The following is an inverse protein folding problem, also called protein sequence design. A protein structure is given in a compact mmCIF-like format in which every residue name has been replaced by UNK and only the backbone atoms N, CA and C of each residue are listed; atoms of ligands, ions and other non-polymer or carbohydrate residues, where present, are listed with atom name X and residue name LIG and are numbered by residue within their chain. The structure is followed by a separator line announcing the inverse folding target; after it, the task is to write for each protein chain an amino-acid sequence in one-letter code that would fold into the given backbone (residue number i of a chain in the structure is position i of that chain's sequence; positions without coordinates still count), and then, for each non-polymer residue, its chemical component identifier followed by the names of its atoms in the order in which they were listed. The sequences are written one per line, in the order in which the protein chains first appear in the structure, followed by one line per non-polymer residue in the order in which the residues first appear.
data_IF_775907735974
#
_entry.id   IF_775907735974
#
_cell.length_a   1.000
_cell.length_b   1.000
_cell.length_c   1.000
_cell.angle_alpha   90.00
_cell.angle_beta   90.00
_cell.angle_gamma   90.00
#
_symmetry.space_group_name_H-M   'P 1'
#
loop_
_entity.id
_entity.type
_entity.pdbx_description
1 polymer ?
#
# COMPACT_ATOMS: atom_id res chain seq x y z
N UNK A 1 -8.21 -24.69 -7.35
CA UNK A 1 -7.78 -24.25 -6.43
C UNK A 1 -9.21 -23.54 -5.48
N UNK A 2 -9.06 -23.81 -4.24
CA UNK A 2 -10.46 -23.34 -3.35
C UNK A 2 -9.45 -22.37 -2.41
N UNK A 3 -9.77 -20.80 -2.33
CA UNK A 3 -8.92 -20.01 -2.05
C UNK A 3 -9.82 -20.09 -0.75
N UNK A 4 -9.26 -19.17 0.07
CA UNK A 4 -10.17 -18.80 1.68
C UNK A 4 -11.45 -17.67 1.00
N UNK A 5 -12.12 -17.66 2.18
CA UNK A 5 -13.38 -16.97 1.92
C UNK A 5 -12.77 -15.19 1.97
N UNK A 6 -11.50 -14.86 3.11
CA UNK A 6 -10.68 -13.87 2.88
C UNK A 6 -10.33 -13.33 1.42
N UNK A 7 -9.82 -14.14 0.59
CA UNK A 7 -9.43 -13.77 -0.70
C UNK A 7 -10.13 -13.62 -1.90
N UNK A 8 -11.24 -14.52 -1.92
CA UNK A 8 -12.62 -14.83 -2.40
C UNK A 8 -12.44 -13.74 -2.96
N UNK A 9 -12.98 -12.77 -2.49
CA UNK A 9 -13.27 -11.30 -3.32
C UNK A 9 -12.25 -10.91 -4.31
N UNK A 10 -10.97 -10.91 -4.31
CA UNK A 10 -9.69 -10.50 -5.07
C UNK A 10 -10.23 -11.29 -6.48
N UNK A 11 -10.24 -12.75 -5.98
CA UNK A 11 -10.32 -13.42 -7.66
C UNK A 11 -11.43 -13.68 -7.97
N UNK A 12 -12.63 -12.91 -7.81
CA UNK A 12 -14.25 -12.86 -8.25
C UNK A 12 -14.24 -11.68 -8.81
N UNK A 13 -13.21 -10.57 -8.40
CA UNK A 13 -12.81 -9.05 -8.92
C UNK A 13 -12.25 -9.52 -10.37
N UNK A 14 -11.00 -10.25 -9.89
CA UNK A 14 -10.35 -10.08 -10.86
C UNK A 14 -10.40 -10.81 -12.24
N UNK A 15 -11.64 -12.20 -12.01
CA UNK A 15 -12.04 -12.91 -12.89
C UNK A 15 -13.30 -11.93 -13.89
N UNK A 16 -13.75 -10.96 -13.11
CA UNK A 16 -15.24 -10.87 -13.66
C UNK A 16 -14.59 -9.32 -14.35
N UNK A 17 -13.84 -8.75 -14.06
CA UNK A 17 -12.73 -7.68 -14.71
C UNK A 17 -12.51 -8.60 -16.36
N UNK A 18 -11.52 -9.47 -16.00
CA UNK A 18 -10.73 -9.92 -16.93
C UNK A 18 -11.91 -10.75 -18.17
N UNK A 19 -13.35 -11.48 -17.55
CA UNK A 19 -13.73 -11.58 -18.62
C UNK A 19 -15.01 -10.18 -19.07
N UNK A 20 -15.13 -9.35 -18.64
CA UNK A 20 -15.59 -7.92 -19.17
C UNK A 20 -16.82 -8.23 -18.56
N UNK A 21 -17.33 -9.28 -17.57
CA UNK A 21 -18.85 -8.91 -16.69
C UNK A 21 -18.31 -7.95 -15.78
N UNK A 22 -17.11 -6.75 -15.56
CA UNK A 22 -17.11 -5.52 -14.98
C UNK A 22 -16.35 -5.03 -15.61
N UNK A 23 -16.65 -3.91 -15.70
CA UNK A 23 -15.96 -2.49 -16.41
C UNK A 23 -15.03 -1.81 -15.82
N UNK A 24 -13.85 -2.25 -16.70
CA UNK A 24 -12.52 -1.48 -16.06
C UNK A 24 -11.92 -1.25 -17.24
N UNK A 25 -11.00 0.04 -17.06
CA UNK A 25 -10.17 -0.04 -17.89
C UNK A 25 -8.61 -0.33 -18.17
N UNK A 26 -8.24 -0.43 -19.35
CA UNK A 26 -7.37 -1.03 -19.88
C UNK A 26 -6.20 -2.00 -18.73
N UNK A 27 -5.59 -0.84 -18.08
CA UNK A 27 -4.61 -1.21 -17.47
C UNK A 27 -4.88 -2.18 -16.15
N UNK A 28 -6.60 -1.65 -16.09
CA UNK A 28 -7.17 -2.89 -14.58
C UNK A 28 -7.09 -4.03 -15.05
N UNK A 29 -7.67 -3.79 -16.19
CA UNK A 29 -8.01 -5.58 -17.15
C UNK A 29 -6.46 -6.35 -17.15
N UNK A 30 -5.39 -5.84 -17.08
CA UNK A 30 -3.95 -6.21 -17.81
C UNK A 30 -3.64 -6.43 -16.38
N UNK A 31 -3.96 -5.36 -15.55
CA UNK A 31 -2.90 -5.81 -13.75
C UNK A 31 -4.13 -7.23 -13.15
N UNK A 32 -4.62 -6.98 -13.54
CA UNK A 32 -6.34 -8.64 -13.19
C UNK A 32 -5.68 -9.91 -13.76
N UNK A 33 -5.75 -9.23 -14.82
CA UNK A 33 -5.17 -10.86 -15.57
C UNK A 33 -3.68 -11.78 -15.24
N UNK A 34 -2.48 -10.79 -15.38
CA UNK A 34 -1.57 -10.29 -14.58
C UNK A 34 -1.31 -11.48 -13.29
N UNK A 35 -2.19 -10.96 -12.21
CA UNK A 35 -2.49 -11.26 -11.16
C UNK A 35 -2.98 -12.68 -11.08
N UNK A 36 -3.81 -13.16 -11.82
CA UNK A 36 -4.45 -14.81 -11.85
C UNK A 36 -3.23 -15.28 -12.90
N UNK A 37 -2.39 -14.89 -13.85
CA UNK A 37 -1.49 -15.51 -14.22
C UNK A 37 0.02 -15.87 -13.18
N UNK A 38 0.19 -14.80 -12.44
CA UNK A 38 1.37 -14.61 -11.71
C UNK A 38 0.74 -15.90 -10.70
N UNK A 39 -0.43 -16.17 -10.13
CA UNK A 39 -0.91 -16.91 -8.95
C UNK A 39 -0.35 -18.66 -9.72
N UNK A 40 -1.18 -18.93 -10.51
CA UNK A 40 -0.97 -20.10 -11.62
C UNK A 40 0.41 -20.62 -12.04
N UNK A 41 1.36 -19.58 -12.21
CA UNK A 41 2.45 -19.63 -12.77
C UNK A 41 3.36 -19.96 -11.70
N UNK A 42 3.71 -21.64 -11.95
CA UNK A 42 5.33 -21.67 -11.71
C UNK A 42 6.45 -21.24 -11.97
N UNK A 43 6.56 -20.20 -11.32
CA UNK A 43 8.25 -19.21 -11.02
C UNK A 43 9.38 -19.76 -10.44
N UNK A 44 10.34 -19.82 -10.83
CA UNK A 44 11.73 -20.15 -10.03
C UNK A 44 11.97 -19.14 -9.24
N UNK A 45 11.60 -18.05 -8.73
CA UNK A 45 11.96 -16.82 -8.41
C UNK A 45 11.34 -16.58 -7.32
N UNK A 46 9.39 -16.28 -7.18
CA UNK A 46 8.71 -16.08 -6.77
C UNK A 46 7.66 -16.89 -6.27
N UNK A 47 6.05 -16.94 -5.92
CA UNK A 47 5.18 -17.69 -5.15
C UNK A 47 4.11 -16.95 -4.62
N UNK A 48 3.23 -17.42 -4.91
CA UNK A 48 1.91 -16.87 -4.27
C UNK A 48 1.39 -17.81 -2.90
N UNK A 49 2.18 -16.58 -1.58
CA UNK A 49 1.79 -17.46 -0.30
C UNK A 49 0.16 -17.45 0.28
N UNK A 50 -0.70 -17.70 0.11
CA UNK A 50 -2.30 -17.39 0.49
C UNK A 50 -1.87 -16.43 2.03
N UNK A 51 -1.29 -17.40 2.75
CA UNK A 51 -1.44 -17.45 4.09
C UNK A 51 -0.79 -15.63 4.62
N UNK A 52 -0.14 -15.21 3.79
CA UNK A 52 0.87 -13.81 3.83
C UNK A 52 -0.29 -12.59 3.40
N UNK A 53 -0.75 -12.80 2.03
CA UNK A 53 -2.09 -12.37 2.25
C UNK A 53 -3.15 -12.15 3.17
N UNK A 54 -3.70 -13.27 3.66
CA UNK A 54 -4.43 -13.27 4.33
C UNK A 54 -4.12 -12.70 5.86
N UNK A 55 -3.11 -12.60 6.21
CA UNK A 55 -2.65 -12.10 7.24
C UNK A 55 -2.80 -10.21 7.47
N UNK A 56 -2.86 -9.58 6.09
CA UNK A 56 -3.05 -8.02 6.53
C UNK A 56 -4.70 -8.33 6.17
N UNK A 57 -5.37 -9.05 5.51
CA UNK A 57 -6.72 -9.24 5.68
C UNK A 57 -7.74 -9.23 6.52
N UNK A 58 -7.04 -10.23 7.41
CA UNK A 58 -7.31 -10.26 9.00
C UNK A 58 -7.03 -9.23 9.75
N UNK A 59 -6.21 -8.63 9.46
CA UNK A 59 -5.64 -7.20 10.47
C UNK A 59 -6.67 -6.25 10.03
N UNK A 60 -7.08 -6.27 8.72
CA UNK A 60 -8.04 -5.48 8.66
C UNK A 60 -9.55 -5.10 8.95
N UNK A 61 -9.80 -6.38 9.00
CA UNK A 61 -11.06 -6.58 10.22
C UNK A 61 -11.12 -6.24 11.36
N UNK A 62 -9.96 -5.76 11.62
CA UNK A 62 -10.14 -5.36 13.24
C UNK A 62 -9.93 -3.65 13.40
N UNK A 63 -9.82 -3.00 12.05
CA UNK A 63 -9.98 -1.90 11.59
C UNK A 63 -11.50 -1.45 11.51
N UNK A 64 -11.63 -0.18 12.14
CA UNK A 64 -13.50 0.14 12.27
C UNK A 64 -13.41 1.60 11.00
N UNK A 65 -14.17 1.84 10.65
CA UNK A 65 -14.36 3.20 9.94
C UNK A 65 -14.92 4.04 10.91
N UNK A 66 -14.36 5.12 10.77
CA UNK A 66 -13.56 6.70 12.03
C UNK A 66 -14.86 8.05 11.71
N UNK A 67 -15.78 8.13 10.58
CA UNK A 67 -16.45 8.64 9.97
C UNK A 67 -17.19 8.73 9.17
N UNK A 68 -18.61 9.35 9.15
CA UNK A 68 -19.90 9.10 8.35
C UNK A 68 -20.51 7.76 8.82
N UNK A 69 -21.13 7.68 8.19
CA UNK A 69 -22.89 6.78 8.82
C UNK A 69 -22.19 5.16 8.66
N UNK A 70 -21.08 4.98 8.50
CA UNK A 70 -20.68 3.41 8.89
C UNK A 70 -19.68 3.68 10.34
N UNK A 71 -19.54 4.87 11.04
CA UNK A 71 -18.20 5.01 12.25
C UNK A 71 -18.59 3.90 13.32
N UNK A 72 -17.46 3.03 14.01
CA UNK A 72 -17.39 2.13 14.53
C UNK A 72 -17.89 0.52 14.08
N UNK A 73 -18.20 0.69 12.70
CA UNK A 73 -18.41 -0.28 12.31
C UNK A 73 -17.18 -0.89 11.65
N UNK A 74 -16.82 -2.68 11.22
CA UNK A 74 -15.69 -3.13 10.80
C UNK A 74 -15.80 -2.66 9.02
N UNK A 75 -14.03 -2.10 9.06
CA UNK A 75 -13.91 -2.04 7.51
C UNK A 75 -14.42 -3.31 6.31
N UNK A 76 -15.00 -3.38 5.40
CA UNK A 76 -15.59 -4.07 4.80
C UNK A 76 -14.53 -3.96 3.33
N UNK A 77 -13.54 -4.46 2.81
CA UNK A 77 -12.72 -4.10 1.89
C UNK A 77 -13.60 -4.49 0.30
N UNK A 78 -13.78 -3.81 -0.85
CA UNK A 78 -14.59 -4.18 -1.92
C UNK A 78 -13.22 -4.92 -2.45
N UNK A 79 -13.50 -6.10 -3.48
CA UNK A 79 -13.02 -6.98 -4.51
C UNK A 79 -11.60 -6.39 -5.33
N UNK A 80 -11.78 -5.27 -5.50
CA UNK A 80 -10.09 -4.48 -5.66
C UNK A 80 -9.33 -4.36 -4.54
N UNK A 81 -9.79 -3.45 -3.86
CA UNK A 81 -9.27 -3.42 -2.33
C UNK A 81 -8.04 -5.22 -1.86
N UNK A 82 -8.53 -5.89 -1.91
CA UNK A 82 -8.64 -6.85 -1.04
C UNK A 82 -7.70 -7.44 -2.52
N UNK A 83 -8.10 -7.49 -3.99
CA UNK A 83 -6.13 -8.04 -4.79
C UNK A 83 -5.80 -6.99 -4.93
N UNK A 84 -5.24 -5.73 -4.45
CA UNK A 84 -4.47 -4.91 -3.95
C UNK A 84 -3.55 -5.38 -2.83
N UNK A 85 -4.28 -5.59 -2.03
CA UNK A 85 -3.62 -6.24 -0.77
C UNK A 85 -2.80 -7.65 -1.52
N UNK A 86 -3.78 -8.56 -1.48
CA UNK A 86 -3.27 -9.76 -2.05
C UNK A 86 -1.92 -9.82 -2.78
N UNK A 87 -2.33 -8.72 -3.95
CA UNK A 87 -1.09 -8.66 -4.78
C UNK A 87 0.35 -8.30 -3.80
N UNK A 88 0.23 -7.22 -3.18
CA UNK A 88 1.39 -6.81 -2.35
C UNK A 88 2.01 -7.54 -1.08
N UNK A 89 1.10 -8.62 -0.77
CA UNK A 89 1.31 -8.94 0.87
C UNK A 89 1.29 -10.72 0.21
N UNK A 90 0.72 -11.06 -1.02
CA UNK A 90 0.38 -12.71 -1.32
C UNK A 90 2.05 -12.98 -2.25
N UNK A 91 2.61 -12.33 -3.06
CA UNK A 91 3.41 -12.82 -3.36
C UNK A 91 4.72 -12.93 -2.80
N UNK A 92 5.75 -13.89 -2.94
CA UNK A 92 7.10 -13.73 -2.06
C UNK A 92 8.51 -14.33 -2.93
N UNK A 93 9.29 -14.12 -2.38
CA UNK A 93 10.87 -14.71 -2.63
C UNK A 93 10.55 -15.78 -2.51
N UNK A 94 10.68 -17.21 -3.40
CA UNK A 94 10.44 -18.70 -3.08
C UNK A 94 11.11 -19.18 -2.23
N UNK A 95 12.88 -18.32 -2.26
CA UNK A 95 13.62 -18.80 -1.85
C UNK A 95 13.30 -18.86 0.07
N UNK A 96 13.31 -17.62 0.21
CA UNK A 96 12.85 -16.60 1.65
C UNK A 96 11.29 -15.97 1.45
N UNK A 97 10.46 -16.50 2.04
CA UNK A 97 8.94 -16.21 2.05
C UNK A 97 8.48 -15.18 2.71
N UNK A 98 9.98 -14.07 3.85
CA UNK A 98 9.68 -13.06 4.58
C UNK A 98 9.93 -12.20 3.95
N UNK A 99 10.81 -12.37 2.53
CA UNK A 99 11.26 -11.00 1.54
C UNK A 99 9.97 -10.96 0.49
N UNK A 100 9.19 -10.01 0.25
CA UNK A 100 8.08 -9.44 -0.48
C UNK A 100 8.87 -9.38 -1.95
N UNK A 101 7.59 -10.06 -3.44
CA UNK A 101 8.03 -9.75 -4.43
C UNK A 101 8.02 -8.41 -4.62
N UNK A 102 6.36 -8.06 -4.88
CA UNK A 102 6.19 -6.38 -4.89
C UNK A 102 6.77 -5.70 -3.70
N UNK A 103 7.58 -4.69 -4.27
CA UNK A 103 7.90 -3.48 -3.47
C UNK A 103 7.46 -2.46 -4.19
N UNK A 104 7.19 -2.20 -5.57
CA UNK A 104 6.60 -0.89 -5.69
C UNK A 104 4.64 -1.04 -6.51
N UNK A 105 4.07 -0.08 -6.18
CA UNK A 105 2.39 0.14 -6.44
C UNK A 105 1.94 1.39 -6.69
N UNK A 106 1.31 1.28 -7.45
CA UNK A 106 -0.01 2.58 -8.24
C UNK A 106 -1.17 2.26 -7.48
N UNK A 107 -1.64 3.37 -6.68
CA UNK A 107 -3.39 2.91 -6.59
C UNK A 107 -3.71 4.19 -7.22
N UNK A 108 -3.74 4.35 -8.37
CA UNK A 108 -4.47 5.45 -9.49
C UNK A 108 -6.32 5.19 -9.45
N UNK A 109 -7.07 5.87 -8.57
CA UNK A 109 -8.63 5.36 -8.50
C UNK A 109 -9.39 6.56 -8.24
N UNK A 110 -10.60 6.84 -8.18
CA UNK A 110 -11.28 8.05 -8.67
C UNK A 110 -11.64 8.39 -6.90
N UNK A 111 -11.93 9.58 -6.77
CA UNK A 111 -12.08 10.15 -5.32
C UNK A 111 -12.91 9.29 -4.69
N UNK A 112 -13.00 8.88 -3.40
CA UNK A 112 -13.71 8.24 -2.66
C UNK A 112 -14.27 6.81 -2.76
N UNK A 113 -13.21 6.30 -3.24
CA UNK A 113 -12.71 4.71 -3.54
C UNK A 113 -12.20 4.44 -2.41
N UNK A 114 -11.84 5.16 -0.95
CA UNK A 114 -11.47 4.42 -0.02
C UNK A 114 -9.59 4.64 0.30
N UNK A 115 -9.15 5.64 -0.93
CA UNK A 115 -8.01 5.35 -0.98
C UNK A 115 -6.95 5.56 0.78
N UNK A 116 -7.97 6.46 1.74
CA UNK A 116 -6.85 7.00 2.20
C UNK A 116 -7.23 5.85 3.58
N UNK A 117 -8.52 5.55 3.77
CA UNK A 117 -8.46 4.31 4.61
C UNK A 117 -7.32 2.93 4.41
N UNK A 118 -7.67 2.75 3.14
CA UNK A 118 -6.57 1.40 2.78
C UNK A 118 -5.31 2.17 3.03
N UNK A 119 -4.86 3.34 2.35
CA UNK A 119 -2.98 3.68 2.70
C UNK A 119 -2.99 3.39 4.81
N UNK A 120 -4.50 4.07 5.58
CA UNK A 120 -4.05 4.13 6.92
C UNK A 120 -3.98 2.34 7.11
N UNK A 121 -4.75 1.40 6.63
CA UNK A 121 -4.51 0.26 7.20
C UNK A 121 -3.19 -0.70 6.49
N UNK A 122 -2.72 -0.14 5.47
CA UNK A 122 -1.55 -0.30 5.11
C UNK A 122 -0.46 0.16 6.26
N UNK A 123 -0.43 1.13 6.44
CA UNK A 123 0.47 2.21 7.25
C UNK A 123 0.76 1.39 8.82
N UNK A 124 -0.34 1.11 9.24
CA UNK A 124 -0.47 0.79 10.51
C UNK A 124 -0.25 -0.76 10.07
N UNK A 125 -0.36 -1.39 9.36
CA UNK A 125 0.16 -3.10 9.44
C UNK A 125 1.93 -2.54 9.11
N UNK A 126 2.18 -2.46 8.22
CA UNK A 126 3.41 -2.01 8.18
C UNK A 126 4.29 -1.70 9.26
N UNK A 127 3.69 -0.40 10.37
CA UNK A 127 4.35 -0.74 11.33
C UNK A 127 4.67 -1.64 12.28
N UNK A 128 2.98 -2.53 12.37
CA UNK A 128 3.61 -3.87 13.52
C UNK A 128 3.95 -5.03 12.91
N UNK A 129 3.94 -5.34 11.51
CA UNK A 129 4.17 -6.42 10.84
C UNK A 129 5.72 -6.17 9.77
N UNK A 130 5.68 -5.42 9.66
CA UNK A 130 7.28 -4.57 8.71
C UNK A 130 8.39 -5.54 9.10
N UNK A 131 9.44 -5.21 9.14
CA UNK A 131 10.58 -5.50 8.94
C UNK A 131 10.92 -4.68 10.24
N UNK A 132 12.20 -5.32 10.86
CA UNK A 132 12.57 -4.72 12.06
C UNK A 132 13.07 -3.24 12.17
N UNK A 133 12.61 -2.14 13.17
CA UNK A 133 12.78 -1.04 13.04
C UNK A 133 12.05 -0.31 11.63
N UNK A 134 10.84 -0.65 11.80
CA UNK A 134 10.22 -0.19 11.14
C UNK A 134 9.99 1.83 10.80
N UNK A 135 9.70 2.27 9.38
CA UNK A 135 9.96 3.37 9.24
C UNK A 135 8.89 3.39 8.26
N UNK A 136 8.23 4.22 8.70
CA UNK A 136 6.76 4.33 7.96
C UNK A 136 6.66 5.61 7.39
N UNK A 137 6.35 6.51 6.28
CA UNK A 137 6.12 8.10 6.46
C UNK A 137 5.11 8.02 4.70
N UNK A 138 4.61 8.84 5.59
CA UNK A 138 2.94 9.38 4.18
C UNK A 138 4.03 11.08 4.25
N UNK A 139 4.33 10.76 2.71
CA UNK A 139 4.18 12.13 1.85
C UNK A 139 3.13 12.66 1.00
N UNK A 140 2.78 14.46 0.90
CA UNK A 140 1.87 14.46 0.47
C UNK A 140 2.57 16.04 0.12
N UNK A 141 1.54 16.99 -1.17
CA UNK A 141 1.60 18.27 -1.43
C UNK A 141 1.91 19.22 -0.73
N UNK A 142 1.40 19.61 0.73
CA UNK A 142 1.28 19.86 1.65
C UNK A 142 1.38 19.61 3.25
N UNK A 143 1.69 19.75 4.29
CA UNK A 143 1.64 19.54 5.58
C UNK A 143 0.03 18.87 6.00
N UNK A 144 -1.18 19.76 5.61
CA UNK A 144 -2.16 19.25 5.76
C UNK A 144 -2.73 18.21 5.31
N UNK A 145 -2.57 17.77 4.11
CA UNK A 145 -2.24 16.66 3.33
C UNK A 145 -2.03 15.75 3.84
N UNK A 146 -0.75 15.86 3.81
CA UNK A 146 0.35 14.81 4.67
C UNK A 146 -0.26 13.85 5.66
N UNK A 147 -0.68 15.13 6.41
CA UNK A 147 -1.70 14.58 7.79
C UNK A 147 -2.82 13.84 8.44
N UNK A 148 -3.24 14.02 6.77
CA UNK A 148 -5.14 13.58 6.57
C UNK A 148 -4.69 11.89 6.67
N UNK A 149 -3.65 11.27 5.91
CA UNK A 149 -3.51 9.97 6.10
C UNK A 149 -2.72 9.46 7.85
N UNK A 150 -2.22 9.88 8.21
CA UNK A 150 -1.72 9.82 9.34
C UNK A 150 -2.39 10.16 10.65
N UNK A 151 -3.55 10.97 10.20
CA UNK A 151 -4.55 10.93 11.43
C UNK A 151 -6.29 10.06 11.66
N UNK A 152 -6.25 10.23 10.03
CA UNK A 152 -7.20 8.52 10.06
C UNK A 152 -6.27 7.37 10.28
N UNK A 153 -4.97 7.43 10.45
CA UNK A 153 -4.35 6.01 11.00
C UNK A 153 -4.78 5.63 12.35
N UNK A 154 -4.22 6.86 12.94
CA UNK A 154 -4.35 7.46 14.18
C UNK A 154 -5.45 7.24 14.88
N UNK A 155 -7.02 7.47 13.90
CA UNK A 155 -7.95 7.46 14.68
C UNK A 155 -8.43 5.89 14.29
N UNK A 156 -8.55 5.30 13.08
CA UNK A 156 -8.47 4.07 13.14
C UNK A 156 -7.82 3.08 14.59
N UNK A 157 -6.63 3.30 14.15
CA UNK A 157 -6.01 2.71 15.47
C UNK A 157 -6.99 2.79 17.09
N UNK A 158 -7.35 3.82 17.09
CA UNK A 158 -7.53 4.25 18.56
C UNK A 158 -9.03 3.69 18.32
N UNK A 159 -9.70 3.02 17.19
CA UNK A 159 -10.64 2.33 17.36
C UNK A 159 -10.65 0.83 17.15
N UNK A 160 -9.47 0.23 17.37
CA UNK A 160 -9.49 -1.11 17.43
C UNK A 160 -9.58 -1.39 18.93
N UNK A 161 -9.62 -2.72 18.48
CA UNK A 161 -9.74 -3.47 20.16
C UNK A 161 -8.52 -3.38 21.50
N UNK A 162 -8.43 -3.33 22.81
CA UNK A 162 -7.29 -3.17 23.12
C UNK A 162 -6.18 -3.62 23.29
N UNK A 163 -5.98 -5.07 22.73
CA UNK A 163 -5.30 -5.54 22.77
C UNK A 163 -4.35 -5.27 21.66
N UNK A 164 -4.42 -4.68 20.70
CA UNK A 164 -4.04 -4.34 19.51
C UNK A 164 -3.92 -2.83 19.26
N UNK A 165 -4.89 -1.52 20.03
CA UNK A 165 -4.46 -1.08 20.38
C UNK A 165 -3.03 -0.67 21.65
N UNK A 166 -2.97 -1.46 22.52
CA UNK A 166 -2.03 -1.64 22.86
C UNK A 166 -0.22 -1.77 22.49
N UNK A 167 -0.48 -2.47 21.60
CA UNK A 167 0.81 -2.50 20.55
C UNK A 167 1.20 -1.24 19.49
N UNK A 168 0.43 -0.50 19.75
CA UNK A 168 1.16 1.42 19.51
C UNK A 168 1.15 2.47 20.52
N UNK A 169 2.21 3.49 20.14
CA UNK A 169 2.63 4.75 21.20
C UNK A 169 1.74 5.07 20.63
N UNK A 170 1.04 5.57 20.43
CA UNK A 170 0.78 7.59 19.65
C UNK A 170 1.62 8.74 20.51
N UNK A 171 1.85 9.33 19.59
CA UNK A 171 2.31 10.42 19.82
C UNK A 171 1.73 11.67 19.36
N UNK A 172 1.89 13.16 19.30
CA UNK A 172 1.02 14.01 18.61
C UNK A 172 1.56 14.06 16.66
N UNK A 173 2.45 14.03 16.87
CA UNK A 173 2.91 13.58 15.31
C UNK A 173 3.17 12.47 14.57
N UNK A 174 3.66 11.16 15.42
CA UNK A 174 3.99 10.17 15.17
C UNK A 174 3.61 8.92 15.85
N UNK A 175 3.37 7.67 15.09
CA UNK A 175 2.79 6.26 16.10
C UNK A 175 4.33 5.50 16.41
N UNK A 176 4.58 4.64 17.24
CA UNK A 176 5.22 3.79 17.26
C UNK A 176 4.90 2.24 17.53
N UNK A 177 5.82 1.74 17.43
CA UNK A 177 5.44 0.04 17.56
C UNK A 177 5.59 -0.21 19.20
N UNK A 178 5.13 -0.56 20.26
CA UNK A 178 5.49 -0.72 21.63
C UNK A 178 6.23 -1.73 21.64
N UNK A 179 7.42 -1.75 22.43
CA UNK A 179 8.54 -2.26 22.41
C UNK A 179 10.05 -2.25 21.48
N UNK A 180 8.96 -1.65 20.83
CA UNK A 180 10.73 -1.28 19.30
C UNK A 180 10.30 0.34 19.19
N UNK A 181 11.75 0.85 20.01
CA UNK A 181 11.87 2.41 20.35
C UNK A 181 12.45 3.09 18.86
N UNK A 182 12.87 2.31 17.85
CA UNK A 182 13.45 2.57 16.29
C UNK A 182 12.57 2.77 15.18
N UNK A 183 11.11 2.24 15.86
CA UNK A 183 10.14 2.42 15.01
C UNK A 183 9.24 3.59 14.81
N UNK A 184 8.96 4.15 13.77
CA UNK A 184 8.31 5.40 13.39
C UNK A 184 7.12 5.22 12.48
N UNK A 185 5.89 6.17 12.32
CA UNK A 185 5.26 5.96 11.56
C UNK A 185 4.80 7.59 11.66
N UNK A 186 4.97 8.71 10.31
CA UNK A 186 4.76 10.05 10.24
C UNK A 186 4.72 10.36 9.00
N UNK A 187 3.83 11.55 9.25
CA UNK A 187 3.43 12.13 8.04
C UNK A 187 4.87 12.81 7.76
N UNK A 188 5.26 13.50 6.65
CA UNK A 188 6.11 14.35 6.31
C UNK A 188 5.58 15.56 5.20
N UNK A 189 5.86 16.62 5.13
CA UNK A 189 5.72 17.56 4.52
C UNK A 189 6.94 18.11 3.37
N UNK A 190 6.32 18.81 2.14
CA UNK A 190 7.57 19.42 1.73
C UNK A 190 8.84 20.42 2.44
N UNK A 191 8.21 20.73 3.38
CA UNK A 191 9.18 22.06 4.05
C UNK A 191 10.16 20.64 5.03
N UNK A 192 9.68 19.82 5.64
CA UNK A 192 10.66 18.76 6.11
C UNK A 192 12.10 18.32 5.31
N UNK A 193 12.54 18.72 4.08
CA UNK A 193 12.93 18.56 2.89
C UNK A 193 14.70 18.24 3.52
N UNK A 194 15.51 19.26 4.57
CA UNK A 194 16.39 18.66 5.38
C UNK A 194 16.66 17.41 6.22
N UNK A 195 14.87 17.40 6.19
CA UNK A 195 15.15 16.13 7.40
C UNK A 195 15.19 14.62 6.74
N UNK A 196 15.46 14.99 5.68
CA UNK A 196 14.84 13.61 4.71
C UNK A 196 16.30 12.37 4.66
N UNK A 197 17.38 13.01 4.40
CA UNK A 197 19.23 12.93 4.79
C UNK A 197 18.62 11.89 6.32
N UNK A 198 19.36 10.67 6.04
CA UNK A 198 19.48 9.96 7.24
C UNK A 198 17.73 9.16 7.39
N UNK A 199 17.17 8.67 7.09
CA UNK A 199 15.76 8.00 7.10
C UNK A 199 16.56 6.59 6.10
N UNK A 200 15.63 5.66 6.82
CA UNK A 200 15.80 4.58 6.19
C UNK A 200 14.50 3.80 6.16
N UNK A 201 13.06 4.82 4.83
CA UNK A 201 12.21 4.21 5.36
C UNK A 201 12.01 2.66 4.70
N UNK A 202 11.06 1.98 5.71
CA UNK A 202 10.57 0.47 5.04
C UNK A 202 9.23 0.72 4.38
N UNK A 203 8.46 1.85 4.60
CA UNK A 203 7.19 2.07 3.70
C UNK A 203 7.23 3.27 3.34
N UNK A 204 7.40 3.94 2.20
CA UNK A 204 6.71 5.50 2.18
C UNK A 204 5.48 5.28 0.96
N UNK A 205 4.94 5.82 1.36
CA UNK A 205 3.00 6.33 0.90
C UNK A 205 3.70 7.71 0.46
N UNK A 206 3.16 8.03 -0.92
CA UNK A 206 2.92 9.06 -1.85
C UNK A 206 1.56 9.83 -2.21
N UNK A 207 0.95 10.15 -1.44
CA UNK A 207 -0.53 10.08 -1.36
C UNK A 207 -0.49 12.06 -2.11
N UNK A 208 -1.70 11.93 -3.23
CA UNK A 208 -1.78 12.67 -4.33
C UNK A 208 -0.83 13.20 -4.82
N UNK A 209 -0.02 11.86 -5.38
CA UNK A 209 1.01 11.82 -5.73
C UNK A 209 1.20 12.42 -7.76
N UNK A 210 -0.06 12.21 -8.41
CA UNK A 210 -0.61 13.17 -9.42
C UNK A 210 -0.23 14.93 -9.81
N UNK A 211 -0.23 15.18 -8.09
CA UNK A 211 0.45 16.73 -8.24
C UNK A 211 1.19 17.19 -7.52
N UNK A 212 2.12 15.90 -7.02
CA UNK A 212 3.44 16.69 -6.56
C UNK A 212 4.31 16.98 -7.85
N UNK A 213 4.53 18.25 -7.82
CA UNK A 213 5.53 18.55 -9.12
C UNK A 213 7.12 18.75 -8.92
N UNK A 214 7.06 18.35 -7.36
CA UNK A 214 8.70 18.63 -7.24
C UNK A 214 9.39 16.73 -6.89
N UNK A 215 10.34 16.54 -7.56
CA UNK A 215 11.34 15.26 -7.63
C UNK A 215 11.78 14.70 -6.58
N UNK A 216 12.42 15.96 -5.91
CA UNK A 216 13.54 15.86 -5.07
C UNK A 216 13.52 15.12 -3.64
N UNK A 217 12.00 15.40 -3.46
CA UNK A 217 11.36 14.60 -1.98
C UNK A 217 11.15 12.95 -2.20
N UNK A 218 10.36 12.74 -3.48
CA UNK A 218 10.14 11.31 -3.44
C UNK A 218 11.89 10.99 -3.28
N UNK A 219 12.48 10.87 -4.50
CA UNK A 219 13.78 10.24 -4.61
C UNK A 219 14.90 10.32 -3.47
N UNK A 220 14.62 11.55 -2.64
CA UNK A 220 15.27 10.95 -1.02
C UNK A 220 14.64 10.23 -0.30
N UNK A 221 13.44 9.79 -0.26
CA UNK A 221 12.66 8.43 -0.05
C UNK A 221 12.85 7.10 -0.43
N UNK A 222 13.25 7.64 -1.77
CA UNK A 222 13.32 5.98 -2.66
C UNK A 222 14.72 6.16 -2.25
N UNK A 223 15.81 6.67 -2.57
CA UNK A 223 17.09 6.41 -2.11
C UNK A 223 17.52 5.80 -0.90
N UNK A 224 17.01 6.37 0.38
CA UNK A 224 16.72 5.67 1.61
C UNK A 224 16.05 4.38 2.01
N UNK A 225 15.13 3.61 1.20
CA UNK A 225 15.20 2.47 0.93
C UNK A 225 15.62 1.57 0.48
N UNK A 226 17.14 1.81 -0.19
CA UNK A 226 17.74 1.10 -0.75
C UNK A 226 18.52 -0.22 -0.14
N UNK A 227 18.41 0.14 1.58
CA UNK A 227 19.39 -0.81 2.11
C UNK A 227 18.10 -2.30 2.61
N UNK A 228 16.87 -1.55 2.34
CA UNK A 228 16.00 -2.26 3.21
C UNK A 228 15.36 -3.93 1.93
N UNK A 229 15.30 -4.86 3.33
CA UNK A 229 14.66 -6.03 2.53
C UNK A 229 13.28 -6.38 1.90
N UNK A 230 12.55 -5.38 2.41
CA UNK A 230 10.91 -5.52 2.17
C UNK A 230 10.68 -4.13 2.13
N UNK A 231 11.09 -3.02 1.29
CA UNK A 231 10.97 -2.09 0.74
C UNK A 231 9.21 -1.79 0.16
N UNK A 232 8.45 -0.63 0.26
CA UNK A 232 7.36 -0.73 0.27
C UNK A 232 7.43 0.89 -0.24
N UNK A 233 7.40 1.31 -1.85
CA UNK A 233 6.65 2.37 -2.31
C UNK A 233 5.45 2.70 -2.88
N UNK A 234 4.97 2.99 -2.48
CA UNK A 234 3.23 3.59 -2.90
C UNK A 234 2.87 4.99 -3.46
N UNK A 235 1.89 4.84 -4.74
CA UNK A 235 1.80 6.15 -5.32
C UNK A 235 0.29 5.96 -5.03
N UNK A 236 -0.26 7.03 -4.38
CA UNK A 236 -1.39 6.81 -3.80
C UNK A 236 -2.12 8.18 -4.52
N UNK A 237 -2.88 7.79 -5.99
CA UNK A 237 -3.96 9.78 -6.56
C UNK A 237 -4.73 9.14 -6.87
N UNK A 238 -5.05 10.41 -6.96
CA UNK A 238 -6.60 10.33 -8.13
C UNK A 238 -6.14 11.15 -9.43
N UNK A 239 -6.93 11.57 -10.69
CA UNK A 239 -6.57 11.94 -11.97
C UNK A 239 -6.54 13.77 -11.63
N UNK A 240 -5.06 13.90 -11.75
CA UNK A 240 -5.06 15.59 -12.09
C UNK A 240 -5.13 15.79 -13.84
N UNK A 241 -5.03 17.46 -13.87
CA UNK A 241 -4.81 18.32 -14.77
C UNK A 241 -3.76 18.47 -15.29
N UNK A 242 -2.20 18.75 -14.09
CA UNK A 242 -1.15 18.67 -14.69
C UNK A 242 -0.53 17.48 -14.76
N UNK A 243 0.20 17.25 -16.16
CA UNK A 243 0.84 15.16 -16.49
C UNK A 243 1.88 15.38 -16.78
N UNK A 244 2.89 16.86 -16.28
CA UNK A 244 3.83 16.71 -16.41
C UNK A 244 4.51 16.73 -14.73
N UNK A 245 4.53 15.48 -14.24
CA UNK A 245 4.84 14.99 -12.88
C UNK A 245 5.73 13.77 -13.32
N UNK A 246 6.27 13.71 -11.71
CA UNK A 246 7.45 12.51 -11.66
C UNK A 246 6.57 11.14 -11.97
N UNK A 247 5.44 11.54 -11.19
CA UNK A 247 4.18 10.78 -11.05
C UNK A 247 3.91 10.23 -12.29
N UNK A 248 3.19 10.62 -13.14
CA UNK A 248 3.08 10.35 -14.93
C UNK A 248 4.68 9.97 -15.25
N UNK A 249 5.73 10.21 -15.42
CA UNK A 249 6.86 9.38 -15.90
C UNK A 249 6.88 8.23 -15.27
N UNK A 250 6.78 7.97 -14.29
CA UNK A 250 6.63 6.43 -12.99
C UNK A 250 5.55 5.76 -14.02
N UNK A 251 4.65 6.46 -13.91
CA UNK A 251 3.50 5.50 -14.52
C UNK A 251 3.06 5.21 -16.09
N UNK A 252 3.98 5.64 -16.63
CA UNK A 252 4.07 5.50 -18.06
C UNK A 252 5.43 4.31 -17.77
N UNK A 253 6.16 4.56 -16.92
CA UNK A 253 6.92 3.24 -17.12
C UNK A 253 6.49 2.40 -16.80
N UNK A 254 5.75 2.21 -15.91
CA UNK A 254 5.04 0.78 -14.99
C UNK A 254 3.94 0.52 -15.62
N UNK A 255 3.65 1.05 -17.35
CA UNK A 255 2.34 0.83 -17.70
C UNK A 255 3.40 0.27 -19.11
N UNK A 256 4.86 0.35 -19.20
CA UNK A 256 5.87 -0.24 -20.44
C UNK A 256 6.13 -2.04 -19.86
N UNK A 257 6.22 -1.65 -18.69
CA UNK A 257 6.49 -2.77 -17.72
C UNK A 257 5.47 -3.96 -17.75
N UNK A 258 4.15 -3.21 -17.31
CA UNK A 258 2.76 -4.12 -16.78
C UNK A 258 2.71 -4.74 -18.66
N UNK A 259 2.73 -4.42 -19.63
CA UNK A 259 2.86 -4.46 -21.15
C UNK A 259 3.88 -5.49 -21.55
N UNK A 260 4.61 -5.19 -21.02
CA UNK A 260 6.01 -5.64 -21.45
C UNK A 260 6.08 -7.07 -21.08
N UNK A 261 5.82 -7.37 -19.55
CA UNK A 261 5.95 -8.52 -18.64
C UNK A 261 5.14 -9.68 -19.10
N UNK A 262 4.85 -9.85 -20.31
CA UNK A 262 4.17 -11.02 -21.26
C UNK A 262 5.92 -11.35 -21.69
N UNK A 263 6.68 -10.24 -21.91
CA UNK A 263 7.86 -10.77 -23.16
C UNK A 263 9.44 -11.04 -22.51
N UNK A 264 9.34 -10.86 -20.86
CA UNK A 264 10.60 -10.27 -20.42
C UNK A 264 11.04 -11.08 -19.27
N UNK A 265 10.08 -12.28 -19.07
CA UNK A 265 10.19 -12.85 -17.43
C UNK A 265 10.51 -14.31 -18.14
#
# INVERSE_FOLDING_TARGET
MSYSTLLEPAFKYATAVVRGDQLACEDVRIACQRFLDMVERKDAQYEFVPAKAEHILKFAKFCRHVKGPDAGKSIELEGFQVLFLAAIYGFRNKKDHSIRWVTDVILFVPRKSGKTTLASIIALYELLFGEAGPEVFTLATNREQASICFDSSKAIMESMVPELQSRFIPFRSELKKAGDSTSTYRALSRENRKTGDGKNPSCAMIDEAAQITERGSIEVLHSGMAARKNPLRMYLTTASFTKETKFYEDLNHFRAVLRLSLIHI
#
